data_IF_934825780328
#
_entry.id   IF_934825780328
#
_cell.length_a   1.000
_cell.length_b   1.000
_cell.length_c   1.000
_cell.angle_alpha   90.00
_cell.angle_beta   90.00
_cell.angle_gamma   90.00
#
_symmetry.space_group_name_H-M   'P 1'
#
loop_
_entity.id
_entity.type
_entity.pdbx_description
1 polymer ?
#
# COMPACT_ATOMS: atom_id res chain seq x y z
N UNK A 1 27.40 25.32 -12.17
CA UNK A 1 26.09 25.01 -12.83
C UNK A 1 25.56 23.68 -12.69
N UNK A 2 26.22 23.30 -11.34
CA UNK A 2 26.12 21.87 -11.30
C UNK A 2 24.88 21.52 -9.95
N UNK A 3 24.19 22.46 -9.25
CA UNK A 3 23.06 22.50 -8.47
C UNK A 3 22.05 22.59 -9.15
N UNK A 4 21.64 23.26 -10.66
CA UNK A 4 20.44 23.72 -10.95
C UNK A 4 19.96 22.02 -11.75
N UNK A 5 20.41 21.23 -11.71
CA UNK A 5 20.07 19.74 -12.43
C UNK A 5 19.27 19.09 -11.75
N UNK A 6 19.86 19.00 -9.97
CA UNK A 6 19.06 18.07 -9.15
C UNK A 6 17.99 18.08 -8.66
N UNK A 7 17.47 19.60 -8.71
CA UNK A 7 16.11 20.63 -8.32
C UNK A 7 15.20 20.05 -9.99
N UNK A 8 15.65 19.59 -11.00
CA UNK A 8 14.78 19.32 -12.06
C UNK A 8 14.27 18.05 -12.04
N UNK A 9 15.34 16.87 -11.65
CA UNK A 9 14.96 15.67 -11.70
C UNK A 9 13.65 15.59 -10.45
N UNK A 10 14.07 16.08 -9.04
CA UNK A 10 12.90 15.75 -8.21
C UNK A 10 11.59 16.42 -8.56
N UNK A 11 11.20 17.49 -9.03
CA UNK A 11 10.49 18.34 -9.62
C UNK A 11 9.52 17.41 -10.40
N UNK A 12 10.18 16.63 -11.40
CA UNK A 12 9.78 15.71 -12.37
C UNK A 12 8.88 14.53 -12.38
N UNK A 13 9.45 13.43 -10.91
CA UNK A 13 9.15 13.04 -10.02
C UNK A 13 7.86 13.25 -9.36
N UNK A 14 7.50 14.39 -8.66
CA UNK A 14 6.61 15.05 -7.88
C UNK A 14 5.32 15.33 -9.08
N UNK A 15 5.44 15.61 -10.58
CA UNK A 15 4.46 16.05 -11.42
C UNK A 15 4.05 14.91 -12.01
N UNK A 16 5.01 13.59 -11.72
CA UNK A 16 4.14 12.13 -12.20
C UNK A 16 3.41 11.79 -11.07
N UNK A 17 3.54 12.17 -9.57
CA UNK A 17 2.91 11.48 -9.11
C UNK A 17 1.48 12.25 -8.93
N UNK A 18 1.40 13.84 -9.30
CA UNK A 18 0.47 14.35 -9.21
C UNK A 18 -0.39 14.30 -10.23
N UNK A 19 0.58 13.84 -11.68
CA UNK A 19 -0.40 13.19 -12.56
C UNK A 19 -1.07 12.21 -12.69
N UNK A 20 -0.66 11.54 -12.14
CA UNK A 20 -1.79 10.18 -11.53
C UNK A 20 -2.86 10.45 -10.34
N UNK A 21 -2.38 11.13 -9.41
CA UNK A 21 -3.51 11.85 -8.22
C UNK A 21 -5.06 12.23 -9.55
N UNK A 22 -4.25 13.33 -10.30
CA UNK A 22 -4.90 14.16 -10.98
C UNK A 22 -6.07 13.30 -12.02
N UNK A 23 -5.24 12.71 -12.54
CA UNK A 23 -5.63 11.39 -13.70
C UNK A 23 -7.32 10.46 -12.40
N UNK A 24 -6.98 10.48 -11.44
CA UNK A 24 -8.49 9.75 -10.52
C UNK A 24 -9.42 10.52 -9.82
N UNK A 25 -8.54 12.13 -9.65
CA UNK A 25 -9.56 13.04 -9.48
C UNK A 25 -10.21 13.48 -10.78
N UNK A 26 -10.06 13.44 -12.06
CA UNK A 26 -10.74 13.75 -13.15
C UNK A 26 -12.14 12.89 -13.66
N UNK A 27 -11.94 11.56 -13.31
CA UNK A 27 -12.26 10.32 -13.29
C UNK A 27 -13.76 10.57 -12.13
N UNK A 28 -13.47 11.54 -11.22
CA UNK A 28 -14.81 11.34 -10.01
C UNK A 28 -15.43 12.68 -10.06
N UNK A 29 -14.93 13.67 -11.08
CA UNK A 29 -15.69 15.10 -11.03
C UNK A 29 -16.61 14.76 -11.96
N UNK A 30 -16.84 13.81 -13.23
CA UNK A 30 -17.78 13.55 -13.93
C UNK A 30 -19.16 12.63 -13.38
N UNK A 31 -19.10 11.97 -12.22
CA UNK A 31 -19.92 11.26 -11.44
C UNK A 31 -20.73 12.01 -10.60
N UNK A 32 -20.59 13.43 -10.00
CA UNK A 32 -21.18 14.38 -8.66
C UNK A 32 -21.35 15.42 -9.15
N UNK A 33 -22.58 15.14 -10.52
CA UNK A 33 -23.42 16.55 -10.60
C UNK A 33 -24.60 15.91 -10.32
N UNK A 34 -25.00 14.74 -10.18
CA UNK A 34 -26.55 14.28 -9.80
C UNK A 34 -26.80 13.71 -8.33
N UNK A 35 -26.96 14.61 -7.55
CA UNK A 35 -28.56 14.71 -5.91
C UNK A 35 -28.11 16.04 -5.59
N UNK A 36 -28.98 17.02 -6.01
CA UNK A 36 -29.31 17.91 -5.04
C UNK A 36 -30.89 17.20 -4.22
N UNK A 37 -31.13 17.05 -3.57
CA UNK A 37 -31.73 18.07 -1.96
C UNK A 37 -32.67 17.26 -1.17
N UNK A 38 -32.95 18.17 0.42
CA UNK A 38 -33.15 17.21 1.35
C UNK A 38 -34.33 16.55 2.20
N UNK A 39 -34.69 15.77 2.93
CA UNK A 39 -36.16 16.05 3.67
C UNK A 39 -35.45 15.67 5.74
N UNK A 40 -36.29 16.43 6.06
CA UNK A 40 -36.63 16.52 7.48
C UNK A 40 -36.83 15.82 8.31
N UNK A 41 -36.56 15.09 9.30
CA UNK A 41 -37.24 15.27 11.18
C UNK A 41 -37.78 14.28 11.51
N UNK A 42 -38.01 14.07 12.52
CA UNK A 42 -38.46 13.01 13.66
C UNK A 42 -38.21 11.65 13.83
N UNK A 43 -38.42 11.52 14.88
CA UNK A 43 -38.46 12.05 16.45
C UNK A 43 -38.45 9.90 17.07
N UNK A 44 -37.95 9.86 18.31
CA UNK A 44 -38.57 9.45 19.44
C UNK A 44 -37.47 8.32 20.00
N UNK A 45 -37.76 8.67 21.29
CA UNK A 45 -36.74 8.02 22.50
C UNK A 45 -37.57 6.58 22.46
N UNK A 46 -36.47 5.81 23.09
CA UNK A 46 -37.16 4.60 23.89
C UNK A 46 -35.73 4.00 24.58
N UNK A 47 -35.66 4.28 25.90
CA UNK A 47 -34.95 3.95 27.10
C UNK A 47 -35.67 2.19 27.31
N UNK A 48 -34.73 1.43 27.65
CA UNK A 48 -34.88 0.02 28.35
C UNK A 48 -33.21 -0.92 28.60
N UNK A 49 -32.52 -0.36 29.17
CA UNK A 49 -32.49 -1.07 30.87
C UNK A 49 -32.90 -2.88 30.32
N UNK A 50 -31.14 -3.53 30.73
CA UNK A 50 -31.21 -4.89 31.45
C UNK A 50 -31.07 -5.58 30.40
N UNK A 51 -29.44 -6.35 30.17
CA UNK A 51 -29.23 -7.43 29.98
C UNK A 51 -27.58 -6.66 30.49
N UNK A 52 -26.82 -6.89 31.68
CA UNK A 52 -25.88 -7.39 31.55
C UNK A 52 -25.29 -8.94 31.21
N UNK A 53 -25.23 -9.25 30.31
CA UNK A 53 -24.44 -10.34 29.60
C UNK A 53 -23.24 -10.22 30.24
N UNK A 54 -22.86 -10.87 30.88
CA UNK A 54 -21.24 -11.12 31.35
C UNK A 54 -20.81 -11.14 29.62
N UNK A 55 -20.43 -10.54 28.76
CA UNK A 55 -19.17 -10.90 27.80
C UNK A 55 -18.03 -11.05 28.64
N UNK A 56 -18.26 -12.76 27.93
CA UNK A 56 -16.44 -13.34 27.87
C UNK A 56 -15.49 -12.86 27.22
N UNK A 57 -15.05 -12.11 27.49
CA UNK A 57 -13.99 -11.09 26.88
C UNK A 57 -13.52 -12.10 25.73
N UNK A 58 -14.03 -12.40 24.16
CA UNK A 58 -13.18 -12.86 23.49
C UNK A 58 -12.15 -11.94 23.07
N UNK A 59 -10.82 -12.44 23.20
CA UNK A 59 -9.72 -12.11 23.39
C UNK A 59 -9.90 -11.52 21.47
N UNK A 60 -9.55 -10.39 21.51
CA UNK A 60 -9.05 -9.28 20.21
C UNK A 60 -8.08 -10.35 19.44
N UNK A 61 -8.11 -10.92 17.98
CA UNK A 61 -7.36 -11.20 17.29
C UNK A 61 -5.93 -10.30 16.75
N UNK A 62 -4.72 -10.72 17.01
CA UNK A 62 -3.76 -9.81 15.95
C UNK A 62 -3.49 -10.76 14.97
N UNK A 63 -3.19 -9.45 13.82
CA UNK A 63 -3.12 -9.70 12.55
C UNK A 63 -1.67 -9.84 12.52
N UNK A 64 -0.91 -10.26 11.67
CA UNK A 64 0.53 -10.45 11.30
C UNK A 64 0.84 -11.56 10.34
N UNK A 65 1.95 -11.35 9.67
CA UNK A 65 2.77 -12.24 8.57
C UNK A 65 2.41 -13.63 8.53
N UNK A 66 2.39 -14.26 9.47
CA UNK A 66 2.26 -15.43 9.86
C UNK A 66 0.97 -16.03 9.51
N UNK A 67 -0.38 -15.10 9.83
CA UNK A 67 -1.43 -15.38 10.09
C UNK A 67 -2.78 -14.33 8.90
N UNK A 68 -2.12 -13.64 8.50
CA UNK A 68 -2.81 -12.82 7.05
C UNK A 68 -3.69 -14.27 6.22
N UNK A 69 -2.90 -15.30 6.00
CA UNK A 69 -3.63 -16.19 5.05
C UNK A 69 -5.03 -16.47 5.31
N UNK A 70 -5.51 -16.44 7.39
CA UNK A 70 -6.53 -16.66 7.78
C UNK A 70 -7.42 -15.55 7.27
N UNK A 71 -6.95 -14.50 7.46
CA UNK A 71 -8.29 -13.30 6.84
C UNK A 71 -8.17 -13.67 5.54
N UNK A 72 -7.47 -13.86 4.60
CA UNK A 72 -7.50 -13.39 2.99
C UNK A 72 -8.73 -14.42 2.58
N UNK A 73 -8.94 -15.87 3.59
CA UNK A 73 -10.14 -16.93 3.06
C UNK A 73 -11.57 -16.47 3.56
N UNK A 74 -11.22 -15.28 4.23
CA UNK A 74 -12.61 -14.74 4.67
C UNK A 74 -13.21 -13.16 4.18
N UNK A 75 -12.13 -12.25 3.92
CA UNK A 75 -12.47 -11.17 3.29
C UNK A 75 -13.29 -11.15 1.79
N UNK A 76 -14.45 -10.73 1.91
CA UNK A 76 -15.41 -10.69 0.63
C UNK A 76 -14.77 -9.84 -0.59
N UNK A 77 -14.03 -10.08 -1.19
CA UNK A 77 -13.07 -9.55 -1.74
C UNK A 77 -13.68 -10.81 -3.60
N UNK A 78 -14.54 -9.58 -4.70
CA UNK A 78 -14.46 -10.27 -5.83
C UNK A 78 -13.46 -10.97 -6.61
N UNK A 79 -12.45 -10.11 -6.41
CA UNK A 79 -10.50 -10.22 -6.41
C UNK A 79 -9.87 -9.50 -5.54
N UNK A 80 -8.71 -10.21 -5.73
CA UNK A 80 -7.71 -10.23 -5.21
C UNK A 80 -6.34 -10.26 -4.78
N UNK A 81 -5.10 -8.69 -5.13
CA UNK A 81 -3.96 -9.48 -4.90
C UNK A 81 -3.64 -9.44 -3.57
N UNK A 82 -2.00 -10.07 -3.60
CA UNK A 82 -1.14 -10.12 -2.64
C UNK A 82 -0.05 -10.16 -3.24
N UNK A 83 0.68 -8.78 -2.57
CA UNK A 83 2.11 -8.46 -2.56
C UNK A 83 2.77 -9.07 -1.14
N UNK A 84 3.79 -9.86 -1.61
CA UNK A 84 5.19 -10.05 -0.89
C UNK A 84 6.44 -8.97 -0.07
N UNK A 85 5.42 -8.45 -0.03
CA UNK A 85 6.76 -7.11 -0.16
C UNK A 85 5.64 -5.64 -0.07
N UNK A 86 6.68 -4.39 0.44
CA UNK A 86 6.12 -3.01 0.31
C UNK A 86 7.25 -2.38 -0.09
N UNK A 87 7.36 -1.91 -1.60
CA UNK A 87 8.77 -1.27 -1.96
C UNK A 87 9.26 0.40 -0.98
N UNK A 88 8.20 0.61 -0.23
CA UNK A 88 8.32 1.60 0.64
C UNK A 88 8.70 1.84 1.97
N UNK A 89 8.90 0.32 2.44
CA UNK A 89 8.90 -0.11 3.84
C UNK A 89 10.32 -1.03 3.77
N UNK A 90 10.95 -0.55 4.86
CA UNK A 90 12.64 -1.40 5.07
C UNK A 90 12.31 -2.91 5.64
N UNK A 91 11.48 -3.43 5.79
CA UNK A 91 11.57 -4.96 6.35
C UNK A 91 10.31 -5.65 5.38
N UNK A 92 10.20 -6.70 6.45
CA UNK A 92 9.21 -7.52 5.29
C UNK A 92 7.88 -7.19 5.55
N UNK A 93 7.29 -6.88 4.59
CA UNK A 93 5.78 -6.98 5.03
C UNK A 93 5.20 -7.91 3.60
N UNK A 94 3.57 -7.69 4.12
CA UNK A 94 2.17 -8.60 3.41
C UNK A 94 1.47 -7.28 3.00
N UNK A 95 1.11 -7.14 1.77
CA UNK A 95 -0.12 -5.84 1.05
C UNK A 95 -1.50 -6.82 0.54
N UNK A 96 -2.63 -6.83 0.71
CA UNK A 96 -3.27 -7.17 0.23
C UNK A 96 -4.64 -5.83 -0.46
N UNK A 97 -4.72 -6.37 -1.68
CA UNK A 97 -5.61 -5.15 -2.05
C UNK A 97 -7.04 -6.36 -2.84
N UNK A 98 -8.32 -6.05 -1.84
CA UNK A 98 -9.63 -6.53 -2.07
C UNK A 98 -10.13 -5.86 -2.82
N UNK A 99 -10.50 -6.10 -3.96
CA UNK A 99 -11.67 -5.43 -4.45
C UNK A 99 -12.93 -5.81 -4.33
N UNK A 100 -13.73 -5.46 -3.58
CA UNK A 100 -15.57 -5.47 -3.54
C UNK A 100 -15.98 -5.84 -4.44
N UNK A 101 -15.85 -4.56 -5.41
CA UNK A 101 -16.46 -4.26 -6.75
C UNK A 101 -15.86 -3.67 -7.47
N UNK A 102 -15.88 -3.53 -8.74
CA UNK A 102 -15.44 -1.84 -9.67
C UNK A 102 -15.32 -0.67 -9.11
N UNK A 103 -15.83 -0.74 -8.05
CA UNK A 103 -15.37 0.94 -7.25
C UNK A 103 -14.91 0.81 -6.25
N UNK A 104 -14.89 -0.21 -4.99
CA UNK A 104 -14.73 -0.16 -3.64
C UNK A 104 -13.27 -1.19 -3.99
N UNK A 105 -12.50 -1.09 -3.04
CA UNK A 105 -11.77 -1.55 -2.49
C UNK A 105 -11.38 -1.80 -1.01
N UNK A 106 -10.51 -2.53 -0.42
CA UNK A 106 -10.03 -2.64 1.32
C UNK A 106 -8.62 -2.94 0.93
N UNK A 107 -7.93 -1.86 1.08
CA UNK A 107 -6.28 -2.15 0.61
C UNK A 107 -5.35 -2.21 2.67
N UNK A 108 -4.84 -3.65 2.72
CA UNK A 108 -4.48 -4.25 3.55
C UNK A 108 -3.22 -4.23 3.86
N UNK A 109 -2.43 -3.54 4.63
CA UNK A 109 -0.69 -3.59 5.07
C UNK A 109 -0.57 -4.06 6.27
N UNK A 110 0.61 -5.25 6.35
CA UNK A 110 0.89 -6.08 7.44
C UNK A 110 2.40 -6.02 7.13
N UNK A 111 3.28 -5.74 8.25
CA UNK A 111 4.49 -5.60 8.93
C UNK A 111 4.89 -6.30 9.97
N UNK A 112 6.28 -6.90 10.10
CA UNK A 112 6.76 -7.82 10.42
C UNK A 112 7.07 -6.94 11.91
N UNK A 113 7.03 -5.61 12.02
CA UNK A 113 7.29 -5.40 13.40
C UNK A 113 6.35 -4.16 13.51
N UNK A 114 6.43 -3.31 14.15
CA UNK A 114 5.85 -1.70 14.86
C UNK A 114 6.10 -1.39 14.10
N UNK A 115 5.19 -0.52 12.70
CA UNK A 115 5.82 0.42 11.94
C UNK A 115 4.70 0.72 11.43
N UNK A 116 3.42 0.58 11.36
CA UNK A 116 2.37 1.22 11.14
C UNK A 116 2.75 2.82 11.09
N UNK A 117 2.54 3.52 11.99
CA UNK A 117 2.94 5.02 12.60
C UNK A 117 3.82 5.98 11.90
N UNK A 118 4.96 5.13 11.67
CA UNK A 118 6.00 4.95 10.21
C UNK A 118 5.74 4.96 9.20
N UNK A 119 4.49 4.52 8.66
CA UNK A 119 4.34 4.40 6.87
C UNK A 119 3.45 5.27 6.78
N UNK A 120 2.56 5.13 7.70
CA UNK A 120 0.98 5.78 7.11
C UNK A 120 0.85 6.73 6.29
N UNK A 121 1.65 7.60 6.58
CA UNK A 121 1.97 9.23 5.87
C UNK A 121 2.00 8.74 4.09
N UNK A 122 2.00 7.61 3.75
CA UNK A 122 2.31 7.32 2.49
C UNK A 122 1.04 7.24 2.11
N UNK A 123 -0.20 6.71 2.50
CA UNK A 123 -1.68 6.55 2.24
C UNK A 123 -2.26 7.24 2.53
N UNK A 124 -1.93 8.58 2.83
CA UNK A 124 -3.14 10.17 3.29
C UNK A 124 -3.83 9.99 2.31
N UNK A 125 -3.42 10.17 0.70
CA UNK A 125 -4.29 10.46 -0.36
C UNK A 125 -5.81 9.38 -0.36
N UNK A 126 -5.65 8.44 0.23
CA UNK A 126 -6.51 7.48 0.47
C UNK A 126 -7.53 7.17 1.53
N UNK A 127 -7.19 8.04 1.96
CA UNK A 127 -7.83 8.13 3.82
C UNK A 127 -8.92 9.32 3.51
N UNK A 128 -9.99 8.94 3.61
CA UNK A 128 -11.18 9.77 3.93
C UNK A 128 -12.36 9.85 3.82
N UNK A 129 -13.15 10.42 4.17
CA UNK A 129 -14.63 10.30 4.83
C UNK A 129 -15.16 9.20 4.40
N UNK A 130 -14.89 9.05 3.38
CA UNK A 130 -15.51 7.32 2.49
C UNK A 130 -15.12 5.97 2.22
N UNK A 131 -13.23 6.55 2.95
CA UNK A 131 -12.39 5.57 3.13
C UNK A 131 -11.37 5.74 4.23
N UNK A 132 -11.97 4.92 5.10
CA UNK A 132 -11.67 5.00 6.36
C UNK A 132 -10.68 4.08 6.86
N UNK A 133 -9.46 4.20 7.37
CA UNK A 133 -8.56 4.12 7.83
C UNK A 133 -8.76 2.76 9.47
N UNK A 134 -8.33 1.92 9.65
CA UNK A 134 -8.16 1.42 10.63
C UNK A 134 -6.61 0.34 10.97
N UNK A 135 -6.28 0.60 12.05
CA UNK A 135 -4.85 0.42 12.25
C UNK A 135 -4.58 -0.06 13.60
N UNK A 136 -3.28 -0.73 13.54
CA UNK A 136 -2.66 -1.18 14.79
C UNK A 136 -1.03 -0.83 14.95
N UNK A 137 -0.15 -1.42 15.44
CA UNK A 137 1.11 -1.05 15.51
C UNK A 137 1.80 -1.13 14.54
N UNK A 138 1.63 -2.87 13.85
CA UNK A 138 2.14 -3.53 12.82
C UNK A 138 1.52 -3.33 11.81
N UNK A 139 -0.21 -3.54 11.55
CA UNK A 139 -1.00 -3.43 10.05
C UNK A 139 -1.71 -2.11 10.05
N UNK A 140 -2.28 -1.89 8.99
CA UNK A 140 -3.38 -1.11 9.11
C UNK A 140 -4.43 -1.42 7.49
N UNK A 141 -5.33 -1.36 7.62
CA UNK A 141 -6.47 -0.96 6.19
C UNK A 141 -6.84 -0.12 6.13
N UNK A 142 -7.04 0.32 4.38
CA UNK A 142 -8.22 1.49 4.35
C UNK A 142 -9.45 0.85 3.44
N UNK A 143 -10.33 1.15 3.90
CA UNK A 143 -11.57 0.50 2.87
C UNK A 143 -13.04 1.36 3.28
N UNK A 144 -14.00 1.42 2.53
CA UNK A 144 -15.35 2.05 2.99
C UNK A 144 -15.50 1.61 4.94
N UNK A 145 -16.24 2.29 5.17
CA UNK A 145 -16.35 2.53 6.45
C UNK A 145 -17.07 1.46 7.38
N UNK A 146 -18.10 0.52 6.33
CA UNK A 146 -19.17 -0.48 6.63
C UNK A 146 -18.34 -2.01 6.84
N UNK A 147 -17.67 -2.27 5.76
CA UNK A 147 -16.85 -3.30 5.25
C UNK A 147 -15.67 -3.21 6.44
N UNK A 148 -14.67 -1.99 6.76
CA UNK A 148 -13.87 -1.86 7.39
C UNK A 148 -14.24 -2.20 9.20
N UNK A 149 -15.25 -1.86 9.55
CA UNK A 149 -15.62 -2.22 10.58
C UNK A 149 -16.20 -3.53 11.06
N UNK A 150 -16.95 -4.27 9.58
CA UNK A 150 -17.43 -5.31 9.98
C UNK A 150 -16.13 -6.54 9.74
N UNK A 151 -15.22 -6.12 9.00
CA UNK A 151 -14.30 -7.26 8.48
C UNK A 151 -13.15 -7.31 10.56
N UNK A 152 -12.98 -6.17 10.35
CA UNK A 152 -11.61 -5.68 11.84
C UNK A 152 -12.54 -6.03 12.95
N UNK A 153 -13.62 -5.99 13.52
CA UNK A 153 -14.41 -6.40 14.71
C UNK A 153 -13.83 -7.06 15.50
N UNK A 154 -13.16 -8.32 14.96
CA UNK A 154 -12.58 -9.12 15.88
C UNK A 154 -11.47 -9.24 15.90
N UNK A 155 -10.87 -8.25 15.33
CA UNK A 155 -9.08 -7.94 15.66
C UNK A 155 -8.88 -6.90 16.10
N UNK A 156 -7.17 -6.86 17.06
CA UNK A 156 -7.05 -5.94 18.14
C UNK A 156 -6.36 -4.63 17.23
N UNK A 157 -6.72 -3.62 17.39
CA UNK A 157 -6.87 -2.22 16.74
C UNK A 157 -6.56 -1.12 17.69
N UNK A 158 -5.98 0.41 17.34
CA UNK A 158 -5.67 0.84 18.16
C UNK A 158 -6.83 1.84 17.77
N UNK A 159 -7.58 2.10 16.47
CA UNK A 159 -8.51 3.33 15.75
C UNK A 159 -8.92 2.90 15.20
N UNK A 160 -10.08 3.51 14.74
CA UNK A 160 -10.83 3.85 13.33
C UNK A 160 -11.35 5.33 13.21
N UNK A 161 -10.18 6.09 12.39
CA UNK A 161 -10.24 7.05 11.59
C UNK A 161 -10.12 7.54 10.22
N UNK A 162 -10.58 9.06 9.97
CA UNK A 162 -10.81 9.47 8.35
C UNK A 162 -10.09 10.13 8.25
N UNK A 163 -8.69 10.06 8.83
CA UNK A 163 -7.44 11.02 8.75
C UNK A 163 -6.35 10.61 9.21
N UNK A 164 -5.38 10.74 8.51
CA UNK A 164 -4.12 9.96 8.86
C UNK A 164 -3.82 10.52 10.12
N UNK A 165 -3.29 9.51 11.48
CA UNK A 165 -2.75 9.69 12.57
C UNK A 165 -1.90 10.84 12.98
N UNK A 166 -1.12 10.86 13.75
CA UNK A 166 0.25 11.95 14.22
C UNK A 166 1.78 10.64 13.70
N UNK A 167 2.14 10.83 12.82
CA UNK A 167 3.30 9.86 12.20
C UNK A 167 4.39 9.70 13.25
N UNK A 168 5.04 8.59 13.04
CA UNK A 168 6.24 8.53 13.83
C UNK A 168 7.41 8.93 12.70
N UNK A 169 8.90 9.16 12.45
CA UNK A 169 10.12 9.32 12.09
C UNK A 169 10.50 7.70 12.22
N UNK A 170 10.89 7.74 10.92
CA UNK A 170 11.59 6.73 10.42
C UNK A 170 13.57 6.88 10.51
N UNK A 171 14.09 5.60 11.66
CA UNK A 171 15.32 6.04 11.46
C UNK A 171 16.26 6.34 10.38
N UNK A 172 17.81 7.02 10.31
CA UNK A 172 18.34 6.97 8.70
C UNK A 172 18.09 5.34 8.10
N UNK A 173 18.78 4.42 9.37
CA UNK A 173 18.62 2.98 8.74
C UNK A 173 17.16 2.91 7.96
N UNK A 174 16.13 2.72 8.50
CA UNK A 174 14.52 2.55 7.99
C UNK A 174 14.33 3.33 6.81
N UNK A 175 14.89 4.91 6.72
CA UNK A 175 14.67 5.28 5.41
C UNK A 175 15.44 5.54 4.13
N UNK A 176 16.69 5.24 4.79
CA UNK A 176 17.88 5.18 3.34
C UNK A 176 17.38 3.29 3.32
N UNK A 177 17.47 2.16 3.39
CA UNK A 177 16.61 1.01 2.92
C UNK A 177 15.21 1.07 2.39
N UNK A 178 14.53 1.95 2.89
CA UNK A 178 13.17 2.36 2.13
C UNK A 178 13.58 2.99 0.89
N UNK A 179 13.90 3.94 0.66
CA UNK A 179 14.22 4.42 -0.43
C UNK A 179 15.37 3.69 -1.51
N UNK A 180 16.46 2.93 -1.26
CA UNK A 180 16.83 1.84 -1.90
C UNK A 180 16.02 1.12 -2.72
N UNK A 181 14.93 0.42 -2.00
CA UNK A 181 14.02 -0.94 -2.09
C UNK A 181 12.72 -0.17 -2.90
N UNK A 182 12.65 1.21 -3.01
CA UNK A 182 11.99 2.02 -3.77
C UNK A 182 12.16 2.28 -5.50
N UNK A 183 13.68 2.43 -5.29
CA UNK A 183 14.18 3.10 -6.89
C UNK A 183 15.36 1.58 -7.18
N UNK A 184 14.89 0.53 -6.22
CA UNK A 184 15.49 -0.96 -6.92
C UNK A 184 13.97 -1.25 -7.65
N UNK A 185 12.64 -1.22 -7.36
CA UNK A 185 11.42 -1.66 -7.84
C UNK A 185 11.13 -1.25 -8.88
N UNK A 186 11.25 0.21 -8.76
CA UNK A 186 11.32 0.77 -10.35
C UNK A 186 11.91 0.94 -11.22
N UNK A 187 13.44 0.34 -10.83
CA UNK A 187 14.02 0.11 -12.25
C UNK A 187 14.21 -1.46 -12.67
N UNK A 188 13.43 -2.00 -12.16
CA UNK A 188 13.20 -3.75 -12.38
C UNK A 188 11.76 -3.37 -13.09
N UNK A 189 10.91 -2.76 -12.52
CA UNK A 189 9.58 -2.38 -13.40
C UNK A 189 9.86 -1.82 -14.66
N UNK A 190 10.44 -0.83 -15.06
CA UNK A 190 10.58 0.18 -16.08
C UNK A 190 11.43 -0.99 -17.14
N UNK A 191 12.33 -2.13 -16.80
CA UNK A 191 13.06 -3.10 -17.47
C UNK A 191 12.23 -4.38 -17.89
N UNK A 192 11.46 -4.54 -17.42
CA UNK A 192 9.86 -5.19 -17.43
C UNK A 192 9.45 -4.80 -18.72
N UNK A 193 9.06 -3.40 -18.60
CA UNK A 193 8.09 -2.87 -19.47
C UNK A 193 8.89 -2.54 -20.85
N UNK A 194 9.97 -1.77 -20.98
CA UNK A 194 10.90 -1.04 -21.62
C UNK A 194 12.05 -2.33 -22.28
N UNK A 195 12.25 -3.13 -21.83
CA UNK A 195 13.83 -3.72 -21.40
C UNK A 195 14.40 -3.59 -21.26
N UNK A 196 15.40 -4.33 -19.93
CA UNK A 196 16.96 -3.77 -19.82
C UNK A 196 17.87 -3.43 -20.36
N UNK A 197 18.59 -2.23 -20.21
CA UNK A 197 19.44 -1.80 -20.43
C UNK A 197 20.27 -1.46 -19.08
N UNK A 198 21.75 -1.93 -19.29
CA UNK A 198 22.72 -1.40 -18.37
C UNK A 198 23.31 -0.20 -18.16
N UNK A 199 23.30 0.80 -19.79
CA UNK A 199 23.45 2.01 -19.81
C UNK A 199 22.34 3.17 -19.52
N UNK A 200 21.36 2.37 -19.79
CA UNK A 200 20.07 3.58 -19.57
C UNK A 200 19.93 3.76 -17.67
N UNK A 201 20.54 2.76 -16.91
CA UNK A 201 20.72 2.87 -15.41
C UNK A 201 21.69 2.99 -14.87
N UNK A 202 22.94 3.44 -15.63
CA UNK A 202 24.38 3.64 -14.93
C UNK A 202 24.57 4.50 -13.97
N UNK A 203 24.07 5.55 -14.29
CA UNK A 203 24.05 6.66 -13.12
C UNK A 203 23.23 6.05 -11.61
N UNK A 204 22.37 5.38 -11.60
CA UNK A 204 21.56 4.44 -10.77
C UNK A 204 22.51 3.67 -9.75
N UNK A 205 23.25 2.97 -10.73
CA UNK A 205 24.25 1.47 -10.61
C UNK A 205 25.51 2.19 -9.72
N UNK A 206 25.66 3.41 -10.04
CA UNK A 206 26.88 4.20 -8.48
C UNK A 206 26.09 4.26 -6.90
N UNK A 207 24.85 4.17 -6.79
CA UNK A 207 24.14 4.24 -5.81
C UNK A 207 23.61 3.22 -5.25
N UNK A 208 22.62 2.19 -6.41
CA UNK A 208 21.95 1.36 -6.36
C UNK A 208 22.28 0.13 -6.14
N UNK A 209 22.01 -1.30 -5.83
CA UNK A 209 22.55 -2.80 -6.03
C UNK A 209 21.99 -2.86 -7.29
N UNK A 210 23.16 -2.90 -8.42
CA UNK A 210 23.11 -3.55 -9.45
C UNK A 210 22.48 -4.91 -9.76
N UNK A 211 23.10 -5.49 -9.08
CA UNK A 211 22.81 -7.20 -9.12
C UNK A 211 21.80 -7.76 -8.71
N UNK A 212 20.99 -6.67 -7.85
CA UNK A 212 19.99 -6.89 -7.58
C UNK A 212 18.55 -6.68 -8.91
N UNK A 213 18.99 -5.88 -9.05
CA UNK A 213 18.41 -5.38 -10.35
C UNK A 213 18.19 -6.50 -11.46
N UNK A 214 19.57 -6.41 -11.95
CA UNK A 214 19.90 -7.42 -13.27
C UNK A 214 19.06 -9.30 -12.90
N UNK A 215 19.76 -9.53 -11.67
CA UNK A 215 19.23 -11.11 -11.51
C UNK A 215 17.07 -11.15 -11.07
N UNK A 216 16.96 -10.10 -10.87
CA UNK A 216 15.42 -9.88 -10.39
C UNK A 216 14.73 -9.93 -11.78
N UNK A 217 15.12 -9.10 -12.67
CA UNK A 217 14.72 -9.04 -14.02
C UNK A 217 14.70 -9.97 -14.49
N UNK A 218 16.06 -11.01 -14.73
CA UNK A 218 16.45 -11.85 -15.57
C UNK A 218 15.18 -13.36 -15.24
N UNK A 219 15.20 -13.50 -13.57
CA UNK A 219 14.11 -14.79 -12.93
C UNK A 219 12.73 -14.14 -13.51
N UNK A 220 12.26 -12.71 -13.60
CA UNK A 220 10.81 -12.33 -14.24
C UNK A 220 10.90 -12.80 -15.48
N UNK A 221 11.85 -12.16 -16.44
CA UNK A 221 12.06 -12.52 -17.64
C UNK A 221 11.65 -14.04 -18.16
N UNK A 222 12.47 -14.61 -17.63
CA UNK A 222 12.32 -16.02 -17.86
C UNK A 222 11.62 -16.60 -18.00
N UNK A 223 10.23 -16.13 -16.75
CA UNK A 223 8.71 -17.31 -16.57
C UNK A 223 7.98 -16.67 -17.76
N UNK A 224 8.29 -16.47 -18.61
CA UNK A 224 7.96 -16.07 -19.93
C UNK A 224 6.42 -15.45 -19.86
N UNK A 225 7.13 -14.21 -18.81
CA UNK A 225 6.01 -13.18 -18.37
C UNK A 225 5.87 -12.40 -19.81
N UNK A 226 4.63 -12.83 -21.15
CA UNK A 226 3.99 -11.95 -21.47
C UNK A 226 3.38 -11.07 -21.12
N UNK A 227 3.69 -9.38 -21.05
CA UNK A 227 3.25 -8.88 -20.23
C UNK A 227 1.62 -8.44 -21.63
N UNK A 228 0.74 -9.06 -21.59
CA UNK A 228 -0.30 -8.82 -22.05
C UNK A 228 -0.74 -7.41 -21.57
N UNK A 229 -0.59 -6.38 -22.42
CA UNK A 229 -1.34 -4.67 -21.87
C UNK A 229 -2.51 -4.79 -21.55
N UNK A 230 -2.79 -5.60 -20.60
CA UNK A 230 -4.00 -5.12 -20.31
C UNK A 230 -4.41 -4.17 -19.12
N UNK A 231 -5.29 -3.29 -18.81
CA UNK A 231 -5.16 -1.60 -18.04
C UNK A 231 -4.28 -1.61 -17.12
N UNK A 232 -4.15 -3.54 -16.36
CA UNK A 232 -3.76 -3.43 -14.99
C UNK A 232 -2.36 -3.82 -14.91
N UNK A 233 -1.50 -3.60 -16.06
CA UNK A 233 -0.27 -4.36 -16.04
C UNK A 233 0.81 -4.07 -14.99
N UNK A 234 0.76 -2.91 -14.86
CA UNK A 234 1.85 -2.20 -13.92
C UNK A 234 1.63 -3.33 -12.32
N UNK A 235 0.43 -3.15 -12.02
CA UNK A 235 0.07 -4.08 -11.28
C UNK A 235 0.73 -5.59 -11.16
N UNK A 236 0.48 -6.10 -11.94
CA UNK A 236 0.75 -7.68 -12.54
C UNK A 236 1.97 -8.03 -12.40
N UNK A 237 2.94 -6.21 -12.50
CA UNK A 237 4.59 -6.01 -12.69
C UNK A 237 4.72 -6.28 -11.03
N UNK A 238 4.39 -5.23 -10.29
CA UNK A 238 4.73 -5.26 -9.09
C UNK A 238 3.97 -6.56 -8.38
N UNK A 239 3.19 -7.18 -8.30
CA UNK A 239 3.12 -8.62 -7.29
C UNK A 239 4.12 -9.22 -7.58
N UNK A 240 4.76 -9.59 -9.53
CA UNK A 240 5.58 -10.43 -9.93
C UNK A 240 6.83 -9.53 -8.42
N UNK A 241 7.60 -8.66 -9.06
CA UNK A 241 8.33 -8.12 -8.01
C UNK A 241 8.34 -8.28 -6.45
N UNK A 242 7.31 -8.28 -5.89
CA UNK A 242 7.01 -8.26 -4.60
C UNK A 242 7.63 -9.99 -3.52
N UNK A 243 7.56 -10.68 -4.84
CA UNK A 243 8.10 -12.06 -4.41
C UNK A 243 9.69 -12.34 -3.93
N UNK A 244 10.48 -10.94 -5.07
CA UNK A 244 12.13 -11.08 -4.49
C UNK A 244 12.17 -9.95 -3.80
N UNK A 245 11.33 -9.43 -3.17
CA UNK A 245 11.14 -8.33 -2.02
C UNK A 245 12.66 -8.07 -1.03
N UNK A 246 12.70 -9.42 -0.18
CA UNK A 246 13.23 -10.10 0.61
C UNK A 246 14.91 -9.95 -0.01
N UNK A 247 15.14 -10.50 -1.75
CA UNK A 247 16.32 -10.24 -2.24
C UNK A 247 16.45 -9.15 -2.33
N UNK A 248 15.94 -8.05 -2.57
CA UNK A 248 16.09 -7.00 -3.11
C UNK A 248 16.13 -6.20 -1.60
N UNK A 249 16.04 -5.85 -0.82
CA UNK A 249 15.91 -5.71 1.03
C UNK A 249 17.30 -5.73 1.26
N UNK A 250 17.57 -7.35 1.26
CA UNK A 250 18.98 -7.79 1.60
C UNK A 250 19.73 -7.06 1.07
N UNK A 251 19.88 -6.95 -0.24
CA UNK A 251 20.79 -6.21 -1.15
C UNK A 251 21.22 -5.04 -1.11
N UNK A 252 19.77 -3.84 -0.26
CA UNK A 252 20.04 -2.90 0.18
C UNK A 252 20.63 -2.28 1.31
N UNK A 253 20.45 -3.40 2.13
CA UNK A 253 20.96 -3.57 3.95
C UNK A 253 22.38 -3.49 3.63
N UNK A 254 22.75 -4.28 2.43
CA UNK A 254 24.22 -4.55 2.55
C UNK A 254 24.77 -3.20 2.13
N UNK A 255 24.29 -2.02 1.38
CA UNK A 255 24.93 -0.80 0.63
C UNK A 255 23.94 -0.05 1.18
N UNK A 256 24.22 0.46 2.51
CA UNK A 256 23.57 1.84 3.18
C UNK A 256 24.13 2.72 2.35
N UNK A 257 23.39 4.12 2.04
CA UNK A 257 23.90 5.20 1.48
C UNK A 257 23.97 6.14 2.63
#
# INVERSE_FOLDING_TARGET
MKNKFKIITVLAFGIIALLISLLMNNIRLINNEENSTPRAEQSELTKNQGAEKEAGETSKKDLTIENYPNLTDTLPCKDKDIFYGNPTYWDEAIGINCYLNDRESILIRIFSQESTLKVISDWDEVITPGNQLVYSESWFATGPRDEIQKIFDGYSYIDIVHETPQTEEMSEYEFSTSMCSSIVYNIIQESIIEGYSAEKYSDYYKYYPREAVEETYQKISRDNFSVNLSENYEYDILEKISHYDKQIKDSCKENPW
#
